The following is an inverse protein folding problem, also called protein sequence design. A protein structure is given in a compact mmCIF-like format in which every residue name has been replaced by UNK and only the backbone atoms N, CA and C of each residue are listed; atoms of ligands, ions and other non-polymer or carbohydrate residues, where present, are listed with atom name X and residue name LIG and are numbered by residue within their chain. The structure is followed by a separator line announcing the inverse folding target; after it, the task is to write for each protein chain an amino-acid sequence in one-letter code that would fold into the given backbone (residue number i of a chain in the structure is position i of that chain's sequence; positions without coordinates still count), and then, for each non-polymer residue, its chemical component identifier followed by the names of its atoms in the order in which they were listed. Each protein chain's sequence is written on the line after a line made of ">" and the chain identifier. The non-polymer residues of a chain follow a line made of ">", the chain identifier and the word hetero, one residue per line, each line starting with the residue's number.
data_IF_666241608781
#
_entry.id   IF_666241608781
#
_cell.length_a   1.000
_cell.length_b   1.000
_cell.length_c   1.000
_cell.angle_alpha   90.00
_cell.angle_beta   90.00
_cell.angle_gamma   90.00
#
_symmetry.space_group_name_H-M   'P 1'
#
loop_
_entity.id
_entity.type
_entity.pdbx_description
1 polymer ?
#
# COMPACT_ATOMS: atom_id res chain seq x y z
N UNK A 1 0.86 -16.55 -6.73
CA UNK A 1 0.85 -17.39 -7.49
C UNK A 1 1.85 -18.29 -6.56
N UNK A 2 1.29 -19.61 -6.74
CA UNK A 2 1.78 -20.65 -5.92
C UNK A 2 3.15 -21.22 -6.77
N UNK A 3 4.85 -20.54 -6.86
CA UNK A 3 6.09 -20.86 -7.41
C UNK A 3 6.83 -21.49 -6.01
N UNK A 4 7.82 -23.02 -6.46
CA UNK A 4 8.20 -23.18 -5.20
C UNK A 4 9.90 -23.03 -5.38
N UNK A 5 10.04 -22.48 -6.08
CA UNK A 5 11.86 -22.20 -6.71
C UNK A 5 11.38 -20.54 -7.33
N UNK A 6 12.91 -19.54 -7.43
CA UNK A 6 12.83 -18.90 -8.01
C UNK A 6 13.16 -18.85 -9.63
N UNK A 7 13.14 -18.18 -10.13
CA UNK A 7 13.38 -17.76 -11.95
C UNK A 7 14.41 -16.85 -11.88
N UNK A 8 15.38 -17.45 -13.35
CA UNK A 8 16.32 -16.58 -13.66
C UNK A 8 16.23 -15.68 -14.94
N UNK A 9 16.52 -14.30 -14.71
CA UNK A 9 16.04 -13.35 -15.71
C UNK A 9 17.21 -12.60 -15.98
N UNK A 10 17.55 -12.01 -17.75
CA UNK A 10 18.64 -11.79 -18.10
C UNK A 10 18.71 -10.14 -16.95
N UNK A 11 19.77 -9.90 -16.18
CA UNK A 11 20.30 -9.00 -15.88
C UNK A 11 19.93 -7.38 -15.84
N UNK A 12 19.21 -6.49 -15.62
CA UNK A 12 19.06 -4.86 -16.33
C UNK A 12 20.74 -4.34 -15.61
N UNK A 13 21.03 -3.22 -16.82
CA UNK A 13 21.87 -2.84 -16.42
C UNK A 13 21.58 -1.45 -15.72
N UNK A 14 22.29 -0.81 -15.00
CA UNK A 14 22.80 -1.26 -14.37
C UNK A 14 21.55 -2.87 -13.27
N UNK A 15 22.72 -3.50 -12.80
CA UNK A 15 22.04 -4.53 -12.07
C UNK A 15 21.60 -4.57 -10.69
N UNK A 16 20.01 -4.65 -10.41
CA UNK A 16 19.50 -4.13 -9.76
C UNK A 16 19.68 -4.37 -8.41
N UNK A 17 20.09 -4.49 -7.34
CA UNK A 17 20.23 -5.07 -5.72
C UNK A 17 19.21 -6.12 -5.01
N UNK A 18 19.81 -7.53 -4.49
CA UNK A 18 18.74 -8.00 -3.74
C UNK A 18 17.71 -7.69 -3.10
N UNK A 19 16.83 -7.99 -3.62
CA UNK A 19 15.30 -7.41 -2.58
C UNK A 19 14.90 -6.35 -3.47
N UNK A 20 15.39 -5.20 -4.31
CA UNK A 20 14.86 -4.60 -5.04
C UNK A 20 12.73 -5.06 -5.79
N UNK A 21 12.33 -4.79 -6.07
CA UNK A 21 10.95 -4.82 -6.23
C UNK A 21 10.67 -4.84 -8.06
N UNK A 22 10.48 -5.79 -9.17
CA UNK A 22 11.00 -5.81 -10.36
C UNK A 22 8.96 -6.05 -11.14
N UNK A 23 9.19 -5.69 -12.08
CA UNK A 23 8.07 -6.75 -12.87
C UNK A 23 9.07 -7.34 -14.08
N UNK A 24 8.39 -8.62 -14.07
CA UNK A 24 9.07 -9.11 -15.16
C UNK A 24 8.07 -10.02 -16.24
N UNK A 25 8.59 -10.21 -17.27
CA UNK A 25 7.24 -11.22 -18.19
C UNK A 25 7.43 -12.72 -17.20
N UNK A 26 6.08 -13.22 -17.53
CA UNK A 26 5.78 -14.49 -17.20
C UNK A 26 4.54 -14.46 -18.12
N UNK A 27 5.73 -15.71 -19.03
CA UNK A 27 3.74 -16.36 -20.18
C UNK A 27 3.51 -14.63 -20.99
N UNK A 28 2.43 -14.31 -20.83
CA UNK A 28 1.74 -13.70 -21.59
C UNK A 28 0.94 -12.38 -20.67
N UNK A 29 1.86 -13.06 -19.38
CA UNK A 29 1.40 -11.26 -18.76
C UNK A 29 3.11 -10.53 -17.93
N UNK A 30 2.89 -9.26 -17.33
CA UNK A 30 3.70 -9.04 -16.50
C UNK A 30 3.29 -9.29 -14.88
N UNK A 31 4.49 -9.74 -14.04
CA UNK A 31 4.45 -9.80 -12.92
C UNK A 31 5.65 -9.64 -11.78
N UNK A 32 4.55 -9.12 -10.48
CA UNK A 32 6.01 -8.60 -10.03
C UNK A 32 6.19 -9.21 -9.39
N UNK A 33 7.80 -9.10 -9.02
CA UNK A 33 8.84 -10.57 -8.26
C UNK A 33 10.01 -8.96 -7.36
N UNK A 34 10.59 -10.03 -6.25
CA UNK A 34 12.02 -9.78 -5.96
C UNK A 34 13.08 -10.22 -6.22
N UNK A 35 14.09 -9.46 -6.55
CA UNK A 35 15.14 -10.23 -6.67
C UNK A 35 15.73 -10.53 -5.61
N UNK A 36 16.17 -12.06 -5.81
CA UNK A 36 16.72 -12.98 -4.61
C UNK A 36 18.29 -13.16 -5.26
N UNK A 37 18.94 -12.80 -3.67
CA UNK A 37 20.20 -13.03 -3.42
C UNK A 37 21.05 -14.89 -4.12
N UNK A 38 22.01 -15.27 -5.06
CA UNK A 38 22.05 -16.47 -5.17
C UNK A 38 22.54 -16.79 -3.97
N UNK A 39 23.22 -16.86 -2.93
CA UNK A 39 23.96 -16.99 -1.66
C UNK A 39 22.49 -17.69 -1.04
N UNK A 40 20.94 -16.74 -1.11
CA UNK A 40 19.97 -17.08 -0.41
C UNK A 40 18.77 -17.98 -1.32
N UNK A 41 19.52 -18.14 -2.70
CA UNK A 41 18.54 -19.72 -3.72
C UNK A 41 18.17 -20.81 -2.92
N UNK A 42 17.06 -21.00 -2.45
CA UNK A 42 16.56 -22.02 -1.71
C UNK A 42 16.87 -23.10 -2.89
N UNK A 43 17.35 -24.73 -2.98
CA UNK A 43 18.26 -25.49 -3.83
C UNK A 43 17.35 -25.22 -4.99
N UNK A 44 17.32 -25.26 -6.15
CA UNK A 44 16.50 -25.50 -7.19
C UNK A 44 16.96 -26.99 -7.69
N UNK A 45 16.30 -27.59 -7.85
CA UNK A 45 16.67 -28.87 -8.97
C UNK A 45 16.55 -28.53 -10.38
N UNK A 46 16.95 -27.41 -10.38
CA UNK A 46 16.47 -27.23 -12.03
C UNK A 46 17.58 -26.81 -12.86
N UNK A 47 18.35 -27.51 -13.91
CA UNK A 47 19.43 -27.04 -14.88
C UNK A 47 19.45 -25.64 -15.09
N UNK A 48 20.45 -24.91 -14.94
CA UNK A 48 20.55 -23.61 -15.61
C UNK A 48 20.21 -23.21 -16.31
N UNK A 49 19.64 -22.10 -16.80
CA UNK A 49 18.69 -22.15 -18.22
C UNK A 49 19.74 -20.89 -19.00
N UNK A 50 20.78 -21.52 -20.30
CA UNK A 50 21.52 -20.60 -20.91
C UNK A 50 21.13 -19.02 -21.27
N UNK A 51 21.96 -18.85 -21.06
CA UNK A 51 21.55 -17.21 -20.60
C UNK A 51 21.04 -16.35 -22.02
N UNK A 52 21.29 -17.08 -23.40
CA UNK A 52 20.28 -16.77 -24.79
C UNK A 52 19.41 -16.53 -24.37
N UNK A 53 18.71 -17.55 -23.63
CA UNK A 53 17.08 -17.78 -23.77
C UNK A 53 16.86 -16.99 -22.17
N UNK A 54 17.18 -15.75 -21.66
CA UNK A 54 16.63 -15.50 -20.51
C UNK A 54 16.13 -14.29 -20.91
N UNK A 55 14.87 -13.95 -20.74
CA UNK A 55 14.00 -12.63 -20.86
C UNK A 55 14.78 -11.70 -19.54
N UNK A 56 14.70 -10.18 -20.43
CA UNK A 56 14.70 -9.18 -19.47
C UNK A 56 13.98 -9.08 -17.99
N UNK A 57 14.30 -8.07 -17.47
CA UNK A 57 13.51 -7.60 -16.36
C UNK A 57 12.73 -6.25 -16.91
N UNK A 58 11.27 -6.17 -16.57
CA UNK A 58 10.99 -5.29 -17.77
C UNK A 58 10.86 -3.90 -17.13
N UNK A 59 10.99 -3.80 -15.52
CA UNK A 59 10.86 -2.59 -15.21
C UNK A 59 11.24 -2.45 -13.65
N UNK A 60 12.04 -1.74 -12.92
CA UNK A 60 12.09 -1.38 -11.54
C UNK A 60 10.86 -0.36 -10.68
N UNK A 61 10.51 -1.54 -9.82
CA UNK A 61 9.18 -0.61 -9.02
C UNK A 61 10.17 0.38 -7.95
N UNK A 62 9.45 1.37 -7.84
CA UNK A 62 9.82 2.37 -7.20
C UNK A 62 9.11 2.19 -5.84
N UNK A 63 10.16 1.47 -4.94
CA UNK A 63 9.89 1.17 -3.52
C UNK A 63 10.94 0.89 -3.02
N UNK A 64 11.14 0.77 -1.70
CA UNK A 64 12.37 0.78 -1.06
C UNK A 64 12.83 -1.33 -1.20
N UNK A 65 13.74 -1.17 -0.99
CA UNK A 65 14.28 -3.09 -1.73
C UNK A 65 13.81 -3.84 -0.30
N UNK A 66 13.76 -4.59 -0.53
CA UNK A 66 13.36 -5.81 0.82
C UNK A 66 14.34 -6.55 1.23
N UNK A 67 14.67 -6.18 2.81
CA UNK A 67 15.87 -6.51 3.68
C UNK A 67 16.25 -7.73 3.15
N UNK A 68 17.51 -8.22 3.38
CA UNK A 68 17.67 -9.96 3.16
C UNK A 68 17.23 -10.49 4.19
N UNK A 69 17.02 -10.12 5.93
CA UNK A 69 16.03 -10.56 7.27
C UNK A 69 14.89 -10.73 6.44
N UNK A 70 14.41 -9.70 5.86
CA UNK A 70 13.02 -10.50 5.58
C UNK A 70 12.59 -11.88 4.68
N UNK A 71 13.88 -11.39 3.49
CA UNK A 71 14.02 -12.41 2.01
C UNK A 71 14.31 -14.02 3.07
N UNK A 72 15.14 -14.01 3.95
CA UNK A 72 15.46 -15.06 4.86
C UNK A 72 14.20 -15.42 5.65
N UNK A 73 13.30 -14.53 6.30
CA UNK A 73 12.18 -15.05 7.15
C UNK A 73 11.18 -15.65 6.24
N UNK A 74 10.91 -14.92 5.12
CA UNK A 74 9.82 -15.35 4.00
C UNK A 74 10.59 -16.68 3.65
N UNK A 75 11.66 -17.16 3.19
CA UNK A 75 12.12 -18.30 2.77
C UNK A 75 11.65 -19.36 3.93
N UNK A 76 12.09 -19.12 4.81
CA UNK A 76 11.70 -20.18 6.57
C UNK A 76 10.80 -20.30 6.92
N UNK A 77 9.36 -19.26 6.56
CA UNK A 77 8.09 -19.36 6.98
C UNK A 77 7.96 -20.28 5.54
N UNK A 78 8.05 -20.42 4.55
CA UNK A 78 7.94 -21.09 2.75
C UNK A 78 8.17 -22.49 3.35
N UNK A 79 9.16 -23.20 4.08
CA UNK A 79 9.65 -23.96 4.15
C UNK A 79 9.19 -25.11 5.10
N UNK A 80 9.22 -24.25 6.72
CA UNK A 80 8.54 -24.51 7.38
C UNK A 80 6.66 -25.12 7.84
N UNK A 81 6.44 -24.35 6.72
CA UNK A 81 4.66 -24.28 6.34
C UNK A 81 4.74 -25.17 5.39
N UNK A 82 5.36 -25.90 4.62
CA UNK A 82 5.59 -26.55 3.09
C UNK A 82 4.69 -25.15 2.31
N UNK A 83 4.79 -24.35 2.20
CA UNK A 83 4.08 -23.08 1.37
C UNK A 83 4.99 -23.08 0.35
N UNK A 84 4.09 -22.48 -1.05
CA UNK A 84 4.97 -22.16 -2.05
C UNK A 84 5.76 -20.89 -1.60
N UNK A 85 7.09 -20.66 -2.03
CA UNK A 85 7.81 -19.50 -1.85
C UNK A 85 6.89 -18.20 -2.12
N UNK A 86 6.62 -17.98 -3.58
CA UNK A 86 6.31 -17.16 -4.49
C UNK A 86 4.72 -16.76 -3.50
N UNK A 87 3.99 -17.39 -2.95
CA UNK A 87 2.91 -17.69 -2.49
C UNK A 87 2.96 -16.38 -1.18
N UNK A 88 3.88 -16.74 -0.01
CA UNK A 88 4.42 -16.04 0.94
C UNK A 88 5.03 -14.64 0.86
N UNK A 89 6.28 -14.71 -0.21
CA UNK A 89 6.35 -13.31 -0.77
C UNK A 89 5.50 -12.61 -1.00
N UNK A 90 4.25 -13.05 -1.88
CA UNK A 90 2.83 -11.89 -1.93
C UNK A 90 2.30 -11.64 -0.92
N UNK A 91 2.41 -12.08 0.66
CA UNK A 91 2.11 -11.91 1.48
C UNK A 91 2.64 -10.65 1.90
N UNK A 92 3.84 -10.82 1.83
CA UNK A 92 4.83 -9.88 2.35
C UNK A 92 5.15 -8.25 1.75
N UNK A 93 4.66 -8.76 0.39
CA UNK A 93 5.02 -7.49 -0.78
C UNK A 93 3.38 -5.93 -0.09
N UNK A 94 4.16 -5.41 -0.16
CA UNK A 94 2.91 -3.80 -0.01
C UNK A 94 1.96 -4.12 -1.42
N UNK A 95 0.20 -4.20 -1.04
CA UNK A 95 -0.96 -3.78 -1.87
C UNK A 95 -0.61 -2.89 -3.10
N UNK A 96 -0.47 -1.98 -3.34
CA UNK A 96 -0.29 -1.55 -4.24
C UNK A 96 0.67 -1.36 -5.10
N UNK A 97 1.76 -2.08 -4.55
CA UNK A 97 2.74 -2.75 -5.46
C UNK A 97 2.73 -3.88 -5.99
N UNK A 98 1.59 -4.85 -5.53
CA UNK A 98 1.06 -6.18 -6.11
C UNK A 98 0.48 -5.99 -7.32
N UNK A 99 -0.92 -5.09 -7.06
CA UNK A 99 -1.91 -4.68 -7.64
C UNK A 99 -1.89 -3.29 -8.21
N UNK A 100 -1.56 -3.15 -8.91
CA UNK A 100 -1.31 -1.46 -9.74
C UNK A 100 -2.38 -1.03 -9.87
N UNK A 101 -3.50 -0.98 -9.76
CA UNK A 101 -4.68 -0.35 -9.14
C UNK A 101 -4.80 0.36 -7.64
N UNK A 102 -4.18 1.38 -6.88
CA UNK A 102 -3.96 1.98 -5.93
C UNK A 102 -5.81 2.34 -5.62
N UNK A 103 -6.52 1.96 -4.53
CA UNK A 103 -7.65 1.69 -4.34
C UNK A 103 -7.97 2.99 -4.76
N UNK A 104 -8.88 3.49 -5.88
CA UNK A 104 -9.41 4.74 -6.00
C UNK A 104 -10.56 5.10 -4.77
N UNK A 105 -11.06 6.21 -4.54
CA UNK A 105 -12.48 6.47 -4.40
C UNK A 105 -12.89 7.40 -5.02
N UNK A 106 -14.27 7.52 -5.53
CA UNK A 106 -15.12 8.63 -6.20
C UNK A 106 -15.69 9.52 -5.21
N UNK A 107 -14.84 10.57 -5.40
CA UNK A 107 -15.42 12.19 -4.50
C UNK A 107 -15.92 13.11 -5.21
N UNK A 108 -16.81 13.59 -5.11
CA UNK A 108 -17.54 15.24 -5.16
C UNK A 108 -16.66 16.52 -4.70
N UNK A 109 -16.17 17.18 -5.40
CA UNK A 109 -15.87 18.30 -4.98
C UNK A 109 -16.36 19.68 -5.79
N UNK A 110 -16.24 20.41 -5.10
CA UNK A 110 -17.14 22.13 -5.16
C UNK A 110 -16.20 22.71 -6.28
N UNK A 111 -16.23 22.67 -7.71
CA UNK A 111 -15.71 23.05 -8.14
C UNK A 111 -16.40 23.86 -9.98
N UNK A 112 -17.96 23.51 -9.88
CA UNK A 112 -18.57 23.91 -11.03
C UNK A 112 -19.68 25.56 -10.62
N UNK A 113 -20.10 25.78 -11.20
CA UNK A 113 -20.90 26.95 -11.39
C UNK A 113 -21.86 27.08 -9.70
N UNK A 114 -22.59 27.72 -9.37
CA UNK A 114 -23.73 27.86 -8.52
C UNK A 114 -25.26 26.79 -9.27
N UNK A 115 -25.79 26.06 -8.53
CA UNK A 115 -26.91 25.88 -9.16
C UNK A 115 -28.04 26.84 -9.89
N UNK A 116 -28.62 26.46 -10.66
CA UNK A 116 -29.44 27.51 -11.25
C UNK A 116 -30.80 27.84 -10.59
N UNK A 117 -31.23 27.12 -9.39
CA UNK A 117 -32.15 26.76 -8.63
C UNK A 117 -31.08 26.50 -6.57
N UNK A 118 -31.20 27.57 -5.80
CA UNK A 118 -30.76 27.13 -4.78
C UNK A 118 -32.15 26.85 -3.73
N UNK A 119 -32.07 25.83 -3.38
CA UNK A 119 -33.24 25.11 -2.38
C UNK A 119 -32.46 25.33 -0.44
N UNK A 120 -33.25 25.41 0.37
CA UNK A 120 -32.54 25.14 1.45
C UNK A 120 -31.40 23.42 1.37
N UNK A 121 -31.75 22.62 1.36
CA UNK A 121 -31.48 21.10 0.78
C UNK A 121 -30.13 21.49 0.34
N UNK A 122 -30.17 22.21 -1.16
CA UNK A 122 -28.22 22.21 -1.80
C UNK A 122 -27.93 23.28 -1.01
N UNK A 123 -28.31 24.51 -0.64
CA UNK A 123 -27.20 24.72 0.59
C UNK A 123 -26.53 24.42 1.37
N UNK A 124 -27.30 23.38 2.30
CA UNK A 124 -26.34 22.81 3.05
C UNK A 124 -25.59 21.40 2.57
N UNK A 125 -26.03 21.66 1.46
CA UNK A 125 -24.61 20.21 0.77
C UNK A 125 -23.62 21.12 0.50
N UNK A 126 -23.53 22.56 0.12
CA UNK A 126 -22.61 23.43 -0.43
C UNK A 126 -21.77 23.64 0.95
N UNK A 127 -22.39 24.22 1.50
CA UNK A 127 -21.80 24.67 2.93
C UNK A 127 -21.09 23.29 3.68
N UNK A 128 -21.64 22.22 3.30
CA UNK A 128 -20.77 20.68 4.46
C UNK A 128 -20.05 20.56 3.02
N UNK A 129 -19.73 21.04 1.41
CA UNK A 129 -18.34 20.53 0.56
C UNK A 129 -17.55 21.78 0.92
N UNK A 130 -18.04 23.24 1.26
CA UNK A 130 -16.69 23.73 1.89
C UNK A 130 -16.25 23.28 2.98
N UNK A 131 -16.55 23.08 4.23
CA UNK A 131 -16.21 22.33 5.38
C UNK A 131 -15.82 21.19 5.18
N UNK A 132 -15.84 20.35 4.38
CA UNK A 132 -15.37 19.35 4.39
C UNK A 132 -13.69 18.85 3.08
N UNK A 133 -14.32 19.57 2.41
CA UNK A 133 -13.34 19.39 1.24
C UNK A 133 -13.73 18.08 0.46
N UNK A 134 -13.05 17.71 -0.51
CA UNK A 134 -13.62 16.38 -1.20
C UNK A 134 -13.72 15.26 -0.35
N UNK A 135 -15.12 14.70 -1.33
CA UNK A 135 -15.96 13.88 0.04
C UNK A 135 -16.69 12.82 -0.69
N UNK A 136 -16.97 12.18 -0.17
CA UNK A 136 -18.13 10.79 -0.83
C UNK A 136 -19.46 11.43 -0.89
N UNK A 137 -20.67 10.63 -2.10
CA UNK A 137 -22.28 11.53 -1.94
C UNK A 137 -22.47 10.85 -0.38
N UNK A 138 -22.05 9.95 0.33
CA UNK A 138 -22.93 9.68 1.25
C UNK A 138 -22.45 10.31 2.67
N UNK A 139 -20.90 10.93 2.14
CA UNK A 139 -20.24 11.58 3.60
C UNK A 139 -21.10 12.85 3.42
N UNK A 140 -21.10 13.82 2.36
CA UNK A 140 -21.99 15.04 2.05
C UNK A 140 -23.23 14.89 2.59
N UNK A 141 -24.04 13.88 2.19
CA UNK A 141 -25.20 13.76 2.53
C UNK A 141 -26.11 13.59 3.86
N UNK A 142 -24.86 13.16 5.03
CA UNK A 142 -24.82 12.70 6.26
C UNK A 142 -24.56 14.01 6.51
N UNK A 143 -23.55 14.83 6.30
CA UNK A 143 -22.86 15.97 7.09
C UNK A 143 -23.94 16.79 6.82
N UNK A 144 -24.25 17.33 5.72
CA UNK A 144 -25.40 18.01 5.22
C UNK A 144 -27.14 17.77 6.12
N UNK A 145 -27.45 16.61 6.30
CA UNK A 145 -28.72 15.72 6.47
C UNK A 145 -29.43 16.03 5.58
N UNK A 146 -29.10 15.62 4.50
CA UNK A 146 -30.19 15.24 3.39
C UNK A 146 -29.74 14.04 2.69
N UNK A 147 -30.74 13.55 1.66
CA UNK A 147 -30.59 12.79 1.33
C UNK A 147 -29.45 12.35 0.14
N UNK A 148 -28.89 11.24 -0.63
CA UNK A 148 -28.24 11.26 -1.31
C UNK A 148 -28.60 11.97 -2.83
N UNK A 149 -29.76 12.12 -3.37
CA UNK A 149 -30.26 12.50 -4.17
C UNK A 149 -30.18 13.82 -4.29
N UNK A 150 -29.84 14.98 -3.62
CA UNK A 150 -29.78 16.15 -3.53
C UNK A 150 -28.64 16.27 -3.87
N UNK A 151 -27.31 15.52 -3.17
CA UNK A 151 -26.35 15.48 -3.98
C UNK A 151 -25.79 15.23 -5.27
N UNK A 152 -26.41 13.63 -5.73
CA UNK A 152 -26.24 13.61 -7.18
C UNK A 152 -26.77 14.46 -8.14
N UNK A 153 -27.81 15.25 -7.79
CA UNK A 153 -28.49 16.04 -8.11
C UNK A 153 -27.60 17.33 -8.44
N UNK A 154 -26.98 17.72 -7.21
CA UNK A 154 -25.92 18.94 -7.67
C UNK A 154 -24.21 18.37 -8.77
N UNK A 155 -24.11 17.28 -8.45
CA UNK A 155 -23.29 16.65 -9.56
C UNK A 155 -23.87 16.44 -10.77
N UNK A 156 -25.25 16.33 -11.14
CA UNK A 156 -25.87 16.24 -12.53
C UNK A 156 -25.86 17.60 -12.83
N UNK A 157 -26.17 18.70 -12.13
CA UNK A 157 -25.62 19.94 -12.55
C UNK A 157 -24.29 20.56 -12.74
N UNK A 158 -23.63 19.84 -12.22
CA UNK A 158 -22.08 20.26 -12.41
C UNK A 158 -21.50 21.56 -11.31
N UNK A 159 -22.12 21.58 -10.36
CA UNK A 159 -21.78 22.31 -9.28
C UNK A 159 -20.89 21.55 -8.49
N UNK A 160 -21.67 20.32 -8.05
CA UNK A 160 -20.57 19.22 -7.73
C UNK A 160 -19.85 18.17 -9.12
N UNK A 161 -18.40 18.40 -8.74
CA UNK A 161 -17.64 17.30 -9.80
C UNK A 161 -17.24 15.77 -9.47
N UNK A 162 -17.15 15.18 -9.97
CA UNK A 162 -16.77 13.73 -9.25
C UNK A 162 -14.99 13.65 -9.93
N UNK A 163 -14.68 13.47 -8.86
CA UNK A 163 -13.08 12.94 -8.86
C UNK A 163 -12.71 11.22 -8.93
N UNK A 164 -11.62 10.91 -8.85
CA UNK A 164 -11.30 9.82 -8.46
C UNK A 164 -10.19 10.34 -7.72
N UNK A 165 -10.00 9.84 -6.13
CA UNK A 165 -8.65 10.36 -5.41
C UNK A 165 -8.12 9.30 -4.53
N UNK A 166 -7.03 8.87 -4.69
CA UNK A 166 -6.03 7.44 -3.93
C UNK A 166 -6.77 7.67 -2.46
N UNK A 167 -7.43 6.40 -1.95
CA UNK A 167 -7.60 6.34 -0.96
C UNK A 167 -6.82 6.39 0.46
N UNK A 168 -5.52 6.08 0.28
CA UNK A 168 -4.14 6.32 1.18
C UNK A 168 -4.37 7.87 1.20
N UNK A 169 -4.94 8.23 2.06
CA UNK A 169 -4.59 9.56 2.76
C UNK A 169 -2.99 9.18 3.52
N UNK A 170 -2.53 10.10 3.65
CA UNK A 170 -0.95 10.29 4.46
C UNK A 170 -1.89 10.26 6.17
N UNK A 171 -1.27 9.34 7.02
CA UNK A 171 -1.35 9.55 8.55
C UNK A 171 -1.20 11.29 8.70
N UNK A 172 -1.94 11.70 9.80
CA UNK A 172 -1.26 12.30 10.49
C UNK A 172 -0.18 12.40 11.04
N UNK A 173 1.11 13.52 11.97
CA UNK A 173 2.23 13.75 11.91
C UNK A 173 1.69 12.50 13.99
N UNK A 174 1.97 11.89 14.42
CA UNK A 174 1.67 11.32 15.36
C UNK A 174 2.49 12.25 16.73
N UNK A 175 1.87 12.74 17.76
CA UNK A 175 1.97 13.40 19.13
C UNK A 175 2.25 12.35 19.52
N UNK A 176 4.01 12.73 20.16
CA UNK A 176 4.67 11.62 20.82
C UNK A 176 4.59 12.09 22.42
N UNK A 177 4.06 13.59 22.85
CA UNK A 177 3.32 13.92 24.50
C UNK A 177 2.05 13.86 24.74
N UNK A 178 1.24 13.35 23.53
CA UNK A 178 -0.33 12.68 24.04
C UNK A 178 -0.03 12.16 25.27
N UNK A 179 -0.75 12.69 25.94
CA UNK A 179 -0.97 12.02 27.26
C UNK A 179 -1.76 10.59 27.32
N UNK A 180 -1.00 9.61 27.52
CA UNK A 180 -2.02 7.82 27.84
C UNK A 180 -2.65 7.70 28.91
N UNK A 181 -3.21 6.62 28.67
CA UNK A 181 -3.97 6.67 29.89
C UNK A 181 -3.51 5.87 30.89
N UNK A 182 -4.13 6.40 32.32
CA UNK A 182 -3.39 5.50 33.46
C UNK A 182 -2.86 4.23 33.67
N UNK A 183 -1.86 3.95 33.99
CA UNK A 183 -1.61 2.44 33.79
C UNK A 183 -1.91 2.06 35.56
N UNK A 184 -2.01 1.35 35.77
CA UNK A 184 -1.90 0.17 37.15
C UNK A 184 -0.38 0.21 36.91
N UNK A 185 -0.24 -0.55 38.20
CA UNK A 185 1.19 -0.88 38.58
C UNK A 185 1.82 -1.75 37.82
N UNK A 186 1.15 -2.72 37.76
CA UNK A 186 1.60 -4.16 37.01
C UNK A 186 1.93 -3.46 35.87
N UNK A 187 1.02 -2.87 34.91
CA UNK A 187 1.57 -2.01 33.51
C UNK A 187 2.30 -1.12 33.69
N UNK A 188 2.46 -0.22 34.99
CA UNK A 188 3.93 0.36 34.58
C UNK A 188 5.08 -0.18 35.02
N UNK A 189 5.12 -1.25 35.65
CA UNK A 189 6.42 -1.69 35.85
C UNK A 189 6.57 -2.01 34.55
N UNK A 190 5.83 -3.13 33.59
CA UNK A 190 6.18 -3.92 32.46
C UNK A 190 6.18 -2.29 31.04
N UNK A 191 6.01 -1.30 31.13
CA UNK A 191 6.01 -0.31 30.48
C UNK A 191 7.30 0.14 30.70
N UNK A 192 7.93 0.36 32.01
CA UNK A 192 9.55 1.07 31.99
C UNK A 192 10.56 -0.22 31.89
N UNK A 193 10.06 -1.52 31.76
CA UNK A 193 10.89 -2.55 31.21
C UNK A 193 11.02 -2.55 29.80
N UNK A 194 9.72 -2.23 29.11
CA UNK A 194 10.26 -2.04 27.08
C UNK A 194 10.64 -1.04 27.25
N UNK A 195 10.24 0.08 27.81
CA UNK A 195 10.95 1.59 27.61
C UNK A 195 12.63 1.15 27.50
N UNK A 196 12.89 0.98 28.51
CA UNK A 196 14.78 0.35 28.94
C UNK A 196 14.81 -0.37 27.85
N UNK A 197 14.29 -1.63 27.50
CA UNK A 197 15.09 -2.22 26.34
C UNK A 197 14.91 -1.76 25.02
N UNK A 198 13.58 -0.78 24.90
CA UNK A 198 14.16 0.05 23.17
C UNK A 198 15.35 0.83 23.17
N UNK A 199 15.36 1.58 24.58
CA UNK A 199 16.90 2.84 24.66
C UNK A 199 18.26 1.92 24.49
N UNK A 200 18.06 0.58 24.64
CA UNK A 200 19.18 -0.22 24.63
C UNK A 200 19.76 -1.13 23.64
N UNK A 201 18.46 -0.72 22.67
CA UNK A 201 18.84 -1.33 20.97
C UNK A 201 18.66 -0.35 20.30
N UNK A 202 20.06 0.07 19.29
CA UNK A 202 19.70 0.90 18.64
C UNK A 202 18.59 0.61 17.61
N UNK A 203 17.39 1.47 17.80
CA UNK A 203 16.83 1.80 16.59
C UNK A 203 17.41 2.24 15.03
N UNK A 204 17.25 1.46 14.41
CA UNK A 204 18.03 1.79 13.17
C UNK A 204 16.44 2.11 12.62
N UNK A 205 15.72 3.39 12.01
CA UNK A 205 14.61 3.53 11.56
C UNK A 205 14.85 2.65 10.55
N UNK A 206 13.59 2.10 9.64
CA UNK A 206 14.23 1.46 8.25
C UNK A 206 14.13 2.71 7.29
N UNK A 207 15.44 2.35 7.05
CA UNK A 207 15.94 3.41 5.96
C UNK A 207 16.07 2.20 4.71
#
# INVERSE_FOLDING_TARGET
>A
MPFDAPFDYAAADPKPAPGTIVRVPLGKHLRVAVLWDDDEKPAAGKKPVADKRLKPVDSVLDAPPMSGKMRLFIAWVAHYTLSPLGAVLRMALPAQVVDAAAPTQTVCVLAGDPPAKLTNARRKVLDAAQRLGPSTVASLAKAADVSDGVVRGLVKSKTLITREISRDKPYDQPDPDRQGPDLREEQQIAATQLRAAVLKLPLRPFC
#
